data_IF_458329233540
#
_entry.id   IF_458329233540
#
_cell.length_a   1.000
_cell.length_b   1.000
_cell.length_c   1.000
_cell.angle_alpha   90.00
_cell.angle_beta   90.00
_cell.angle_gamma   90.00
#
_symmetry.space_group_name_H-M   'P 1'
#
loop_
_entity.id
_entity.type
_entity.pdbx_description
1 polymer ?
#
# COMPACT_ATOMS: atom_id res chain seq x y z
N UNK A 1 -1.90 14.12 -11.98
CA UNK A 1 -2.49 13.05 -10.27
C UNK A 1 -3.77 12.54 -10.61
N UNK A 2 -4.06 11.93 -9.55
CA UNK A 2 -5.15 10.88 -9.31
C UNK A 2 -5.70 11.53 -7.96
N UNK A 3 -7.15 11.51 -8.18
CA UNK A 3 -8.14 11.81 -6.50
C UNK A 3 -9.27 10.82 -6.74
N UNK A 4 -9.45 10.57 -5.46
CA UNK A 4 -10.79 9.96 -4.83
C UNK A 4 -11.27 10.96 -4.34
N UNK A 5 -12.41 11.52 -3.90
CA UNK A 5 -13.14 12.09 -2.98
C UNK A 5 -12.45 12.99 -1.97
N UNK A 6 -11.32 13.44 -2.46
CA UNK A 6 -9.91 14.80 -1.94
C UNK A 6 -10.15 16.08 -2.69
N UNK A 7 -11.51 16.74 -3.15
CA UNK A 7 -11.77 17.51 -4.23
C UNK A 7 -10.65 18.71 -3.98
N UNK A 8 -10.77 19.23 -2.56
CA UNK A 8 -10.21 20.08 -1.72
C UNK A 8 -8.76 19.66 -1.66
N UNK A 9 -8.23 19.03 -1.62
CA UNK A 9 -6.36 18.20 -1.01
C UNK A 9 -6.23 18.66 -2.97
N UNK A 10 -7.01 17.74 -3.75
CA UNK A 10 -6.05 18.19 -4.80
C UNK A 10 -6.26 19.37 -5.54
N UNK A 11 -7.12 20.00 -5.45
CA UNK A 11 -6.93 21.90 -5.69
C UNK A 11 -5.65 22.34 -4.97
N UNK A 12 -5.53 22.13 -4.08
CA UNK A 12 -4.46 23.07 -3.04
C UNK A 12 -3.13 22.62 -3.83
N UNK A 13 -2.42 21.31 -4.26
CA UNK A 13 -1.91 20.78 -4.70
C UNK A 13 -1.06 21.31 -6.33
N UNK A 14 -2.57 21.11 -6.84
CA UNK A 14 -2.76 21.89 -8.02
C UNK A 14 -2.58 23.72 -7.90
N UNK A 15 -2.85 23.98 -7.18
CA UNK A 15 -2.64 25.51 -6.82
C UNK A 15 -1.66 26.05 -6.22
N UNK A 16 -0.21 24.93 -5.80
CA UNK A 16 1.16 25.06 -5.37
C UNK A 16 1.89 24.97 -6.90
N UNK A 17 1.15 24.30 -7.98
CA UNK A 17 2.05 24.40 -9.50
C UNK A 17 1.96 25.08 -10.03
N UNK A 18 0.69 25.91 -9.78
CA UNK A 18 -0.12 27.26 -10.76
C UNK A 18 0.55 27.96 -10.37
N UNK A 19 1.01 28.29 -8.51
CA UNK A 19 1.78 29.67 -8.39
C UNK A 19 3.12 29.85 -8.60
N UNK A 20 3.65 29.02 -8.50
CA UNK A 20 5.29 29.12 -9.64
C UNK A 20 5.22 29.41 -10.48
N UNK A 21 5.74 30.17 -11.23
CA UNK A 21 5.79 30.09 -12.61
C UNK A 21 6.98 29.35 -13.45
N UNK A 22 7.69 29.45 -12.94
CA UNK A 22 8.91 28.21 -13.71
C UNK A 22 8.80 26.84 -13.65
N UNK A 23 7.78 26.43 -12.49
CA UNK A 23 7.07 25.01 -12.71
C UNK A 23 6.01 24.74 -13.45
N UNK A 24 4.84 26.04 -13.12
CA UNK A 24 3.72 26.15 -14.11
C UNK A 24 4.70 26.38 -15.89
N UNK A 25 5.51 26.45 -16.31
CA UNK A 25 5.78 26.98 -17.24
C UNK A 25 6.80 25.37 -17.90
N UNK A 26 6.87 24.60 -17.13
CA UNK A 26 7.69 23.17 -17.18
C UNK A 26 6.51 22.60 -17.72
N UNK A 27 5.17 22.43 -16.69
CA UNK A 27 4.28 22.07 -17.58
C UNK A 27 3.22 21.81 -18.66
N UNK A 28 3.41 20.84 -19.22
CA UNK A 28 2.74 20.95 -20.94
C UNK A 28 1.27 20.20 -20.91
N UNK A 29 1.38 19.60 -20.26
CA UNK A 29 -0.31 18.31 -19.87
C UNK A 29 -0.21 18.60 -18.64
N UNK A 30 -1.29 19.09 -17.66
CA UNK A 30 -1.69 18.79 -16.43
C UNK A 30 -2.89 17.54 -16.52
N UNK A 31 -3.05 16.70 -16.15
CA UNK A 31 -3.90 15.58 -16.00
C UNK A 31 -4.37 15.09 -14.55
N UNK A 32 -5.68 15.74 -14.34
CA UNK A 32 -5.86 14.89 -13.18
C UNK A 32 -7.13 13.76 -13.70
N UNK A 33 -6.98 12.73 -12.67
CA UNK A 33 -8.22 11.54 -13.28
C UNK A 33 -9.08 11.39 -11.43
N UNK A 34 -10.02 12.11 -11.91
CA UNK A 34 -11.11 11.94 -10.90
C UNK A 34 -12.21 10.85 -10.87
N UNK A 35 -11.45 10.10 -9.68
CA UNK A 35 -12.23 8.31 -9.94
C UNK A 35 -13.86 8.79 -8.44
N UNK A 36 -13.52 9.53 -8.15
CA UNK A 36 -14.63 10.00 -6.75
C UNK A 36 -15.98 10.44 -7.72
N UNK A 37 -16.78 10.47 -6.47
CA UNK A 37 -17.92 10.81 -6.20
C UNK A 37 -18.30 12.59 -5.67
N UNK A 38 -17.25 12.75 -4.90
CA UNK A 38 -17.46 14.31 -4.61
C UNK A 38 -15.97 14.30 -5.53
N UNK A 39 -16.77 15.64 -6.33
CA UNK A 39 -15.99 15.92 -7.57
C UNK A 39 -14.79 17.06 -7.74
N UNK A 40 -13.90 17.25 -8.23
CA UNK A 40 -12.71 18.28 -7.94
C UNK A 40 -13.36 19.25 -8.63
N UNK A 41 -13.84 19.43 -9.83
CA UNK A 41 -14.24 20.60 -10.60
C UNK A 41 -15.48 21.64 -9.49
N UNK A 42 -16.05 20.54 -8.57
CA UNK A 42 -16.59 21.54 -7.81
C UNK A 42 -16.57 22.38 -6.88
N UNK A 43 -15.17 21.91 -6.27
CA UNK A 43 -14.27 22.48 -5.35
C UNK A 43 -13.96 24.21 -5.43
N UNK A 44 -13.70 24.85 -4.16
CA UNK A 44 -13.47 25.92 -4.59
C UNK A 44 -11.98 26.48 -5.18
N UNK A 45 -11.76 27.27 -5.82
CA UNK A 45 -10.30 27.74 -6.23
C UNK A 45 -10.47 26.48 -7.90
N UNK A 46 -10.97 25.40 -8.23
CA UNK A 46 -10.75 24.75 -9.55
C UNK A 46 -10.97 25.66 -10.45
N UNK A 47 -11.77 26.52 -10.31
CA UNK A 47 -12.07 27.37 -11.74
C UNK A 47 -10.49 28.38 -11.80
N UNK A 48 -9.68 28.94 -10.94
CA UNK A 48 -8.49 29.61 -11.07
C UNK A 48 -7.24 28.18 -11.69
N UNK A 49 -7.18 27.06 -10.92
CA UNK A 49 -6.38 26.27 -11.42
C UNK A 49 -6.61 26.26 -12.98
N UNK A 50 -7.99 26.25 -13.31
CA UNK A 50 -8.18 25.69 -14.60
C UNK A 50 -7.50 26.75 -15.55
N UNK A 51 -8.09 27.88 -15.50
CA UNK A 51 -7.54 28.93 -15.82
C UNK A 51 -6.38 29.06 -16.26
N UNK A 52 -5.19 29.20 -14.83
CA UNK A 52 -3.96 29.12 -15.26
C UNK A 52 -3.09 27.61 -15.86
N UNK A 53 -3.73 26.89 -16.24
CA UNK A 53 -3.22 25.83 -17.38
C UNK A 53 -3.79 25.76 -18.36
N UNK A 54 -4.61 26.57 -18.57
CA UNK A 54 -5.81 26.86 -19.72
C UNK A 54 -6.31 25.22 -20.96
N UNK A 55 -5.34 25.39 -22.07
CA UNK A 55 -5.83 24.10 -22.87
C UNK A 55 -4.54 22.93 -22.16
N UNK A 56 -4.07 23.24 -21.47
CA UNK A 56 -2.90 22.58 -20.95
C UNK A 56 -3.48 21.27 -19.75
N UNK A 57 -4.59 21.82 -19.19
CA UNK A 57 -5.56 21.50 -18.43
C UNK A 57 -6.49 19.98 -18.92
N UNK A 58 -6.29 18.79 -17.99
CA UNK A 58 -7.15 17.95 -18.59
C UNK A 58 -7.72 17.09 -17.66
N UNK A 59 -8.92 17.56 -17.11
CA UNK A 59 -9.80 16.55 -16.07
C UNK A 59 -10.21 15.42 -16.74
N UNK A 60 -10.29 14.00 -16.20
CA UNK A 60 -10.71 13.04 -16.50
C UNK A 60 -11.63 12.82 -15.34
N UNK A 61 -12.97 12.39 -15.60
CA UNK A 61 -13.62 12.03 -14.76
C UNK A 61 -13.58 10.28 -15.27
N UNK A 62 -13.91 9.32 -14.05
CA UNK A 62 -13.84 8.13 -14.32
C UNK A 62 -13.98 7.34 -13.25
N UNK A 63 -14.37 6.27 -13.78
CA UNK A 63 -14.76 4.85 -12.07
C UNK A 63 -13.75 4.74 -11.14
N UNK A 64 -13.77 4.28 -9.97
CA UNK A 64 -12.65 4.01 -9.14
C UNK A 64 -11.67 2.75 -9.66
N UNK A 65 -10.95 2.90 -10.11
CA UNK A 65 -10.03 1.89 -11.07
C UNK A 65 -8.60 1.82 -9.55
N UNK A 66 -8.63 2.78 -8.50
CA UNK A 66 -7.42 2.58 -7.77
C UNK A 66 -6.58 3.24 -8.12
N UNK A 67 -5.43 3.98 -7.26
CA UNK A 67 -4.14 4.20 -8.03
C UNK A 67 -3.65 3.77 -8.83
N UNK A 68 -3.58 2.45 -9.33
CA UNK A 68 -2.92 1.84 -10.42
C UNK A 68 -3.84 2.27 -11.28
N UNK A 69 -5.00 1.97 -11.77
CA UNK A 69 -5.93 2.33 -13.24
C UNK A 69 -5.86 4.32 -13.36
N UNK A 70 -5.71 5.07 -11.79
CA UNK A 70 -5.80 6.77 -11.82
C UNK A 70 -4.15 6.55 -12.57
N UNK A 71 -3.07 6.17 -12.06
CA UNK A 71 -1.75 6.51 -12.71
C UNK A 71 -1.38 6.26 -14.33
N UNK A 72 -2.19 5.32 -14.62
CA UNK A 72 -2.49 4.33 -16.13
C UNK A 72 -3.41 5.47 -16.64
N UNK A 73 -4.07 6.15 -16.31
CA UNK A 73 -4.99 7.06 -16.87
C UNK A 73 -3.95 8.44 -17.15
N UNK A 74 -3.25 9.00 -16.07
CA UNK A 74 -2.54 9.79 -16.31
C UNK A 74 -1.32 9.32 -17.52
N UNK A 75 -0.43 8.66 -17.63
CA UNK A 75 0.35 7.60 -18.71
C UNK A 75 -0.48 7.94 -19.69
N UNK A 76 -1.64 7.10 -19.93
CA UNK A 76 -2.34 7.17 -21.49
C UNK A 76 -2.71 8.54 -21.97
N UNK A 77 -3.25 9.26 -21.47
CA UNK A 77 -3.23 10.72 -21.85
C UNK A 77 -1.88 11.72 -22.34
N UNK A 78 -1.10 11.13 -21.29
CA UNK A 78 0.26 11.89 -21.60
C UNK A 78 0.84 11.21 -23.30
N UNK A 79 0.69 9.71 -23.68
CA UNK A 79 0.93 8.61 -24.82
C UNK A 79 0.49 9.38 -25.40
N UNK A 80 -0.78 9.64 -25.95
CA UNK A 80 -2.28 9.47 -26.87
C UNK A 80 -2.35 11.29 -27.19
N UNK A 81 -2.31 12.52 -25.76
CA UNK A 81 -2.83 13.59 -26.24
C UNK A 81 -1.78 14.51 -25.72
N UNK A 82 -0.26 14.65 -25.48
CA UNK A 82 0.79 15.05 -25.58
C UNK A 82 1.99 14.69 -26.30
N UNK A 83 2.87 15.62 -26.54
CA UNK A 83 4.58 15.48 -26.99
C UNK A 83 5.08 15.97 -25.95
N UNK A 84 5.36 15.75 -24.56
CA UNK A 84 6.12 15.98 -23.40
C UNK A 84 6.76 14.62 -23.13
N UNK A 85 8.05 15.15 -22.75
CA UNK A 85 9.37 14.16 -22.64
C UNK A 85 9.22 13.56 -21.55
N UNK A 86 8.80 13.65 -20.49
CA UNK A 86 8.84 13.32 -19.17
C UNK A 86 7.09 13.31 -18.36
N UNK A 87 7.50 12.35 -18.08
CA UNK A 87 5.50 12.14 -17.21
C UNK A 87 6.04 12.22 -15.32
N UNK A 88 5.19 13.26 -14.63
CA UNK A 88 5.89 13.37 -13.18
C UNK A 88 4.33 12.88 -12.47
N UNK A 89 4.27 11.81 -11.54
CA UNK A 89 3.26 11.35 -10.88
C UNK A 89 3.36 12.18 -9.54
N UNK A 90 2.20 12.96 -9.01
CA UNK A 90 1.77 13.35 -8.38
C UNK A 90 0.87 12.87 -7.13
N UNK A 91 0.44 12.67 -6.06
CA UNK A 91 -0.49 12.46 -4.99
C UNK A 91 -1.69 13.71 -4.98
N UNK A 92 -2.85 13.28 -4.57
CA UNK A 92 -3.96 14.76 -4.03
C UNK A 92 -3.36 15.23 -2.70
N UNK A 93 -3.50 13.79 -1.81
CA UNK A 93 -3.16 14.63 -0.58
C UNK A 93 -1.71 14.71 0.31
N UNK A 94 -1.26 15.90 -0.85
CA UNK A 94 0.37 16.13 -0.87
C UNK A 94 -0.11 17.97 -0.47
N UNK A 95 1.55 18.21 0.58
CA UNK A 95 2.00 19.48 0.28
C UNK A 95 3.33 19.72 -0.48
N UNK A 96 3.14 20.54 -1.36
CA UNK A 96 3.86 20.49 -2.14
C UNK A 96 5.68 21.59 -2.17
N UNK A 97 6.12 21.59 -2.53
CA UNK A 97 7.45 22.30 -2.74
C UNK A 97 7.59 22.35 -4.14
N UNK A 98 7.14 23.38 -4.92
CA UNK A 98 7.31 23.49 -6.34
C UNK A 98 8.63 22.94 -7.14
N UNK A 99 9.52 23.79 -6.66
CA UNK A 99 11.57 23.65 -6.72
C UNK A 99 11.17 22.50 -6.50
N UNK A 100 10.84 21.16 -5.81
CA UNK A 100 11.35 20.11 -6.19
C UNK A 100 10.65 19.02 -7.32
N UNK A 101 9.63 19.74 -7.98
CA UNK A 101 9.11 19.37 -9.25
C UNK A 101 10.46 19.80 -10.39
N UNK A 102 10.83 20.76 -10.34
CA UNK A 102 12.04 21.09 -10.90
C UNK A 102 13.61 20.64 -10.45
N UNK A 103 13.89 20.47 -9.46
CA UNK A 103 14.99 19.50 -9.23
C UNK A 103 15.01 18.35 -10.15
N UNK A 104 13.58 17.48 -9.87
CA UNK A 104 13.65 16.37 -10.57
C UNK A 104 13.66 16.61 -11.81
N UNK A 105 13.13 17.04 -12.54
CA UNK A 105 13.24 17.76 -13.99
C UNK A 105 14.60 17.87 -14.34
N UNK A 106 15.32 18.73 -14.14
CA UNK A 106 16.46 19.11 -13.85
C UNK A 106 17.69 17.96 -13.37
N UNK A 107 17.54 16.44 -12.99
CA UNK A 107 18.08 15.98 -12.64
C UNK A 107 18.21 14.28 -13.62
N UNK A 108 16.37 14.56 -14.29
CA UNK A 108 16.28 13.70 -15.63
C UNK A 108 17.06 14.32 -16.64
N UNK A 109 17.07 15.82 -17.11
CA UNK A 109 17.53 16.35 -17.87
C UNK A 109 19.07 15.82 -18.42
N UNK A 110 19.92 15.79 -17.08
CA UNK A 110 21.09 15.91 -16.96
C UNK A 110 21.45 14.14 -16.41
N UNK A 111 20.84 13.59 -16.81
CA UNK A 111 20.58 12.05 -16.46
C UNK A 111 21.68 11.08 -17.49
N UNK A 112 22.67 10.23 -17.26
CA UNK A 112 23.29 9.50 -18.47
C UNK A 112 22.98 9.10 -19.50
N UNK A 113 21.59 8.14 -18.87
CA UNK A 113 20.93 7.59 -19.66
C UNK A 113 19.39 7.50 -19.09
N UNK A 114 18.16 6.87 -19.70
CA UNK A 114 16.80 7.78 -19.41
C UNK A 114 16.70 6.74 -18.03
N UNK A 115 15.96 6.84 -17.00
CA UNK A 115 15.57 6.66 -15.92
C UNK A 115 14.84 7.42 -15.33
N UNK A 116 14.44 6.96 -14.24
CA UNK A 116 13.00 7.10 -13.04
C UNK A 116 13.68 7.85 -11.47
N UNK A 117 12.93 9.08 -11.40
CA UNK A 117 13.82 10.42 -11.10
C UNK A 117 12.66 10.40 -9.50
N UNK A 118 12.82 9.62 -8.35
CA UNK A 118 11.76 9.73 -7.63
C UNK A 118 11.98 11.14 -6.11
N UNK A 119 10.96 11.58 -5.84
CA UNK A 119 11.10 12.35 -4.84
C UNK A 119 11.11 11.42 -3.63
N UNK A 120 11.63 12.23 -2.58
CA UNK A 120 11.97 11.41 -1.11
C UNK A 120 9.97 12.41 -0.95
N UNK A 121 9.76 11.50 0.74
CA UNK A 121 8.35 11.98 1.31
C UNK A 121 8.81 12.30 2.76
N UNK A 122 8.19 13.59 2.85
CA UNK A 122 7.90 13.82 4.45
C UNK A 122 7.11 13.59 4.71
N UNK A 123 6.91 13.66 6.24
CA UNK A 123 5.52 13.12 6.85
C UNK A 123 4.94 14.26 7.63
N UNK A 124 3.86 14.74 6.79
CA UNK A 124 2.71 15.59 6.31
C UNK A 124 2.45 16.37 8.27
N UNK A 125 2.36 14.93 8.94
CA UNK A 125 1.79 15.28 9.96
C UNK A 125 3.08 15.79 11.15
N UNK A 126 4.37 15.67 10.90
CA UNK A 126 5.58 15.88 11.41
C UNK A 126 6.23 16.84 9.75
N UNK A 127 6.46 17.72 9.72
CA UNK A 127 7.04 18.15 8.54
C UNK A 127 8.76 18.22 8.98
N UNK A 128 9.07 17.88 9.68
CA UNK A 128 10.64 18.03 10.07
C UNK A 128 11.17 16.44 9.74
N UNK A 129 10.35 15.25 9.35
CA UNK A 129 10.30 13.91 9.32
C UNK A 129 10.43 13.47 8.06
N UNK A 130 11.67 13.04 7.57
CA UNK A 130 12.06 12.26 6.43
C UNK A 130 11.37 10.59 6.25
N UNK A 131 10.55 10.09 5.73
CA UNK A 131 9.71 8.54 5.68
C UNK A 131 11.00 7.79 5.46
N UNK A 132 12.00 8.12 4.79
CA UNK A 132 13.03 7.07 4.27
C UNK A 132 13.68 7.96 2.99
N UNK A 133 15.53 7.38 3.40
CA UNK A 133 15.99 8.01 1.99
C UNK A 133 16.20 7.18 0.47
N UNK A 134 15.33 6.25 0.47
CA UNK A 134 15.11 5.08 -0.55
C UNK A 134 14.56 3.71 0.08
N UNK A 135 13.78 3.05 -0.79
CA UNK A 135 13.36 1.52 -0.76
C UNK A 135 13.79 0.62 -1.77
N UNK A 136 13.45 -0.70 -1.15
CA UNK A 136 14.53 -1.74 -2.32
C UNK A 136 13.49 -2.81 -1.96
N UNK A 137 13.11 -3.81 -2.99
CA UNK A 137 12.40 -5.58 -2.50
C UNK A 137 13.60 -6.02 -2.55
N UNK A 138 13.27 -7.04 -1.18
CA UNK A 138 13.88 -8.25 -0.09
C UNK A 138 13.69 -9.11 -1.50
N UNK A 139 14.52 -9.75 -2.15
CA UNK A 139 14.32 -10.99 -2.88
C UNK A 139 14.00 -12.05 -2.94
N UNK A 140 14.36 -12.69 -1.43
CA UNK A 140 13.97 -13.85 -0.96
C UNK A 140 12.43 -13.75 -0.50
N UNK A 141 11.93 -13.07 -0.01
CA UNK A 141 10.80 -12.53 0.31
C UNK A 141 10.05 -12.19 -0.45
N UNK A 142 10.60 -11.31 -1.57
CA UNK A 142 9.27 -10.49 -2.25
C UNK A 142 8.72 -9.60 -1.17
N UNK A 143 9.51 -9.02 -0.51
CA UNK A 143 8.77 -7.20 0.49
C UNK A 143 9.63 -6.11 -0.01
N UNK A 144 9.16 -5.43 -0.12
CA UNK A 144 9.80 -4.17 -0.04
C UNK A 144 10.40 -3.33 1.38
N UNK A 145 11.19 -2.82 1.51
CA UNK A 145 11.60 -2.41 2.84
C UNK A 145 12.80 -1.40 3.04
N UNK A 146 13.24 -0.77 3.76
CA UNK A 146 14.40 0.65 3.32
C UNK A 146 15.48 -0.16 2.84
N UNK A 147 16.06 0.85 2.42
CA UNK A 147 17.14 0.46 1.13
C UNK A 147 18.37 0.32 2.32
N UNK A 148 19.34 -0.82 2.37
CA UNK A 148 20.43 -0.87 3.06
C UNK A 148 21.40 0.64 3.14
N UNK A 149 21.64 0.03 5.22
CA UNK A 149 22.08 1.92 5.37
C UNK A 149 21.17 2.42 5.56
N UNK A 150 20.02 2.77 5.45
CA UNK A 150 18.78 3.71 6.01
C UNK A 150 18.04 3.38 6.97
N UNK A 151 17.58 4.39 8.11
CA UNK A 151 16.27 4.14 8.78
C UNK A 151 14.94 5.03 8.17
N UNK A 152 13.86 4.10 8.62
CA UNK A 152 12.75 5.35 8.87
C UNK A 152 12.80 6.27 9.68
N UNK A 153 11.87 7.74 9.20
CA UNK A 153 11.65 8.52 10.42
C UNK A 153 12.79 9.27 10.71
N UNK A 154 13.70 9.97 10.12
CA UNK A 154 14.54 10.80 10.28
C UNK A 154 14.02 11.91 10.44
N UNK A 155 14.31 12.99 11.93
CA UNK A 155 13.80 13.95 12.48
C UNK A 155 14.97 15.14 12.15
N UNK A 156 15.28 15.97 11.18
CA UNK A 156 15.85 17.01 10.85
C UNK A 156 15.86 18.04 12.17
N UNK A 157 14.97 18.22 12.86
CA UNK A 157 14.87 19.12 13.54
C UNK A 157 15.80 19.00 15.14
N UNK A 158 15.69 17.20 15.02
CA UNK A 158 16.67 16.71 16.48
C UNK A 158 18.05 16.32 15.83
N UNK A 159 17.97 16.05 14.52
CA UNK A 159 19.94 15.74 13.89
C UNK A 159 19.68 16.14 12.80
N UNK A 160 20.32 17.31 12.84
CA UNK A 160 20.55 17.91 11.59
C UNK A 160 21.23 16.95 10.55
N UNK A 161 21.50 17.20 9.01
CA UNK A 161 21.83 16.38 8.36
C UNK A 161 23.71 16.42 7.84
N UNK A 162 24.33 17.64 8.68
CA UNK A 162 25.48 17.95 9.07
C UNK A 162 26.02 16.55 10.09
N UNK A 163 25.08 16.53 11.03
CA UNK A 163 24.95 15.26 12.49
C UNK A 163 25.21 13.55 11.81
N UNK A 164 23.85 13.97 10.72
CA UNK A 164 23.63 12.59 10.12
C UNK A 164 24.17 11.74 9.01
N UNK A 165 25.56 11.67 9.89
CA UNK A 165 26.50 10.51 8.71
C UNK A 165 25.97 9.40 8.02
N UNK A 166 25.06 9.07 8.69
CA UNK A 166 24.17 8.03 7.65
C UNK A 166 23.32 8.17 6.37
N UNK A 167 23.27 9.57 6.37
CA UNK A 167 22.57 10.19 5.27
C UNK A 167 23.79 11.06 4.34
N UNK A 168 24.48 10.34 4.41
CA UNK A 168 25.84 11.09 3.46
C UNK A 168 26.00 9.85 2.55
N UNK A 169 25.95 8.84 2.13
CA UNK A 169 26.12 8.06 1.54
C UNK A 169 25.00 8.05 0.70
N UNK A 170 25.40 7.70 -0.61
CA UNK A 170 24.19 7.04 -1.55
C UNK A 170 23.32 5.98 -1.39
N UNK A 171 22.35 6.17 -1.40
CA UNK A 171 21.21 5.15 -1.34
C UNK A 171 20.51 4.38 -2.36
N UNK A 172 21.21 3.66 -3.17
CA UNK A 172 20.82 2.73 -4.21
C UNK A 172 18.73 1.92 -3.86
N UNK A 173 18.17 2.28 -5.15
CA UNK A 173 16.96 2.04 -4.86
C UNK A 173 16.37 0.63 -5.93
N UNK A 174 15.24 -0.11 -5.90
CA UNK A 174 14.61 -0.76 -6.71
C UNK A 174 13.54 0.32 -7.29
N UNK A 175 12.86 1.17 -6.27
CA UNK A 175 11.68 2.21 -6.69
C UNK A 175 11.56 2.75 -6.06
N UNK A 176 10.71 4.09 -6.53
CA UNK A 176 10.47 5.49 -5.57
C UNK A 176 8.66 4.92 -5.90
N UNK A 177 8.47 5.70 -4.41
CA UNK A 177 6.88 5.67 -4.58
C UNK A 177 6.20 6.61 -5.45
N UNK A 178 4.46 6.66 -6.25
CA UNK A 178 4.30 7.60 -6.78
C UNK A 178 3.53 8.93 -6.34
N UNK A 179 3.44 9.21 -5.33
CA UNK A 179 3.22 10.46 -4.23
C UNK A 179 4.30 11.44 -5.31
N UNK A 180 5.56 11.26 -5.33
CA UNK A 180 6.51 12.04 -6.87
C UNK A 180 7.27 10.94 -7.47
N UNK A 181 6.67 10.90 -8.60
CA UNK A 181 7.95 9.98 -9.34
C UNK A 181 8.23 10.69 -10.88
N UNK A 182 9.21 10.99 -11.38
CA UNK A 182 9.71 11.57 -12.61
C UNK A 182 9.90 10.51 -13.54
N UNK A 183 8.83 10.18 -14.68
CA UNK A 183 9.16 9.06 -15.54
C UNK A 183 9.49 9.49 -17.02
N UNK A 184 10.28 9.01 -17.82
CA UNK A 184 10.79 9.43 -19.33
C UNK A 184 9.71 8.82 -20.20
N UNK A 185 9.47 9.58 -21.09
CA UNK A 185 8.47 8.71 -22.22
C UNK A 185 8.91 7.80 -22.57
N UNK A 186 10.53 7.90 -23.30
CA UNK A 186 11.08 6.47 -23.51
C UNK A 186 10.60 5.27 -22.95
N UNK A 187 11.01 5.34 -21.61
CA UNK A 187 10.63 4.17 -20.52
C UNK A 187 9.10 3.57 -20.30
N UNK A 188 8.34 4.71 -20.24
CA UNK A 188 6.97 4.02 -21.12
C UNK A 188 6.22 3.89 -22.14
N UNK A 189 7.09 4.08 -22.86
CA UNK A 189 6.72 3.40 -24.44
C UNK A 189 7.17 1.93 -24.57
N UNK A 190 9.01 1.36 -23.93
CA UNK A 190 9.26 0.48 -23.54
C UNK A 190 8.31 -0.46 -23.23
N UNK A 191 8.55 0.15 -21.57
CA UNK A 191 7.75 -1.05 -20.31
C UNK A 191 6.50 -0.97 -20.19
N UNK A 192 5.69 -0.40 -20.85
CA UNK A 192 4.32 0.09 -20.61
C UNK A 192 3.61 0.49 -19.30
N UNK A 193 2.22 0.26 -19.63
CA UNK A 193 1.62 1.18 -18.27
C UNK A 193 1.36 0.17 -16.78
N UNK A 194 1.42 1.02 -15.80
CA UNK A 194 1.09 0.12 -14.63
C UNK A 194 -0.06 -1.17 -14.50
N UNK A 195 0.26 -2.22 -13.78
CA UNK A 195 -0.28 -3.24 -13.90
C UNK A 195 -1.76 -2.91 -13.32
N UNK A 196 -2.70 -3.86 -13.29
CA UNK A 196 -4.01 -3.46 -13.20
C UNK A 196 -4.24 -4.10 -11.75
N UNK A 197 -3.87 -3.45 -10.86
CA UNK A 197 -4.10 -3.63 -9.40
C UNK A 197 -4.57 -3.06 -8.24
N UNK A 198 -5.41 -2.08 -8.34
CA UNK A 198 -5.95 -1.34 -8.11
C UNK A 198 -5.43 -0.24 -6.74
N UNK A 199 -4.82 -0.95 -5.96
CA UNK A 199 -3.74 -0.11 -4.96
C UNK A 199 -2.58 -1.41 -4.64
N UNK A 200 -0.83 -0.67 -4.32
CA UNK A 200 0.03 -1.40 -3.61
C UNK A 200 0.22 -2.01 -5.01
N UNK A 201 2.55 -1.95 -4.42
CA UNK A 201 2.98 -3.01 -5.26
C UNK A 201 2.95 -2.54 -7.08
N UNK A 202 2.06 -1.72 -7.31
CA UNK A 202 2.33 -0.88 -8.74
C UNK A 202 3.56 -0.46 -9.22
N UNK A 203 3.68 0.46 -8.26
CA UNK A 203 5.23 1.37 -7.88
C UNK A 203 6.17 0.17 -8.08
N UNK A 204 6.38 -0.49 -6.86
CA UNK A 204 7.50 -1.28 -6.31
C UNK A 204 7.24 -2.33 -7.93
N UNK A 205 6.75 -2.58 -8.57
CA UNK A 205 6.04 -3.40 -9.52
C UNK A 205 7.19 -2.37 -10.70
N UNK A 206 6.44 -1.64 -11.36
CA UNK A 206 6.59 -0.49 -12.18
C UNK A 206 8.47 -0.43 -11.97
N UNK A 207 9.17 -0.05 -11.04
CA UNK A 207 10.57 0.18 -10.89
C UNK A 207 11.41 -1.04 -10.94
N UNK A 208 11.15 -1.92 -10.70
CA UNK A 208 11.30 -3.66 -10.70
C UNK A 208 12.00 -3.50 -12.12
N UNK A 209 10.34 -3.52 -13.10
CA UNK A 209 10.18 -3.72 -14.88
C UNK A 209 11.19 -2.81 -15.24
N UNK A 210 11.06 -1.76 -15.05
CA UNK A 210 12.32 -0.72 -15.33
C UNK A 210 13.24 -0.67 -15.17
N UNK A 211 13.63 -1.27 -14.01
CA UNK A 211 15.26 -1.50 -13.79
C UNK A 211 15.50 -3.04 -14.75
N UNK A 212 14.94 -4.11 -14.99
CA UNK A 212 15.04 -5.24 -15.85
C UNK A 212 15.29 -4.60 -17.35
N UNK A 213 14.24 -3.91 -17.40
CA UNK A 213 14.95 -3.11 -18.58
C UNK A 213 16.00 -2.75 -19.15
N UNK A 214 16.62 -2.30 -18.25
CA UNK A 214 17.69 -0.94 -18.32
C UNK A 214 17.43 0.20 -18.02
N UNK A 215 16.45 0.76 -17.33
CA UNK A 215 15.86 1.68 -16.61
C UNK A 215 16.08 2.10 -15.30
N UNK A 216 17.41 2.19 -14.56
CA UNK A 216 17.31 2.32 -13.25
C UNK A 216 16.42 3.16 -12.57
N UNK A 217 15.99 3.33 -10.99
CA UNK A 217 15.57 4.23 -10.03
C UNK A 217 16.61 5.16 -9.33
N UNK A 218 16.15 6.23 -9.11
CA UNK A 218 16.60 7.01 -8.57
C UNK A 218 15.49 7.65 -7.26
N UNK A 219 16.04 7.81 -6.12
CA UNK A 219 15.13 8.66 -5.08
C UNK A 219 16.12 9.93 -4.83
N UNK A 220 15.64 11.05 -5.15
CA UNK A 220 16.56 11.98 -5.08
C UNK A 220 16.19 12.61 -3.60
N UNK A 221 17.77 12.73 -2.94
CA UNK A 221 17.30 13.69 -1.42
C UNK A 221 17.60 15.12 -2.16
N UNK A 222 16.26 15.89 -0.95
CA UNK A 222 16.24 16.93 -1.39
C UNK A 222 15.00 17.26 -2.42
N UNK A 223 14.49 16.52 -3.03
CA UNK A 223 13.42 16.88 -3.42
C UNK A 223 11.92 16.19 -3.05
N UNK A 224 11.27 16.53 -2.53
CA UNK A 224 10.71 16.07 -1.72
C UNK A 224 9.08 16.41 -1.65
N UNK A 225 7.85 15.69 -1.03
CA UNK A 225 6.95 16.48 -0.47
C UNK A 225 6.27 16.17 0.67
N UNK A 226 5.44 16.61 1.32
CA UNK A 226 4.43 16.22 2.77
C UNK A 226 3.40 15.47 2.45
N UNK A 227 3.54 14.19 2.47
CA UNK A 227 2.61 13.32 2.92
C UNK A 227 1.98 12.09 3.59
N UNK A 228 1.08 12.21 3.97
CA UNK A 228 0.23 11.21 5.15
C UNK A 228 1.35 10.29 5.45
N UNK A 229 2.28 10.21 6.26
CA UNK A 229 2.79 9.16 6.72
C UNK A 229 2.00 7.82 7.34
N UNK A 230 2.86 6.56 6.36
CA UNK A 230 2.30 5.02 6.98
C UNK A 230 2.52 4.46 8.16
N UNK A 231 3.59 4.85 9.09
CA UNK A 231 4.10 4.73 10.03
C UNK A 231 2.83 4.34 11.67
N UNK A 232 2.03 5.18 11.37
CA UNK A 232 0.48 5.11 11.95
C UNK A 232 -0.78 4.84 11.43
N UNK A 233 -0.32 4.16 10.71
CA UNK A 233 -1.81 3.23 9.58
C UNK A 233 -1.30 1.71 9.58
N UNK A 234 -2.32 1.00 10.10
CA UNK A 234 -2.29 -0.30 9.88
C UNK A 234 -2.78 -1.09 9.05
N UNK A 235 -2.41 -0.95 7.87
CA UNK A 235 -3.15 -1.41 6.38
C UNK A 235 -2.53 -2.63 6.23
N UNK A 236 -1.79 -3.19 7.05
CA UNK A 236 -1.96 -4.78 6.77
C UNK A 236 -2.88 -5.61 7.05
N UNK A 237 -4.01 -5.75 7.87
CA UNK A 237 -4.93 -6.15 8.21
C UNK A 237 -6.25 -5.41 8.58
N UNK A 238 -6.60 -4.11 7.67
CA UNK A 238 -7.46 -4.21 7.33
C UNK A 238 -8.08 -4.34 5.29
N UNK A 239 -8.91 -3.82 4.74
CA UNK A 239 -9.46 -4.21 3.73
C UNK A 239 -8.47 -4.13 2.63
N UNK A 240 -7.14 -3.80 2.72
CA UNK A 240 -5.76 -3.31 1.99
C UNK A 240 -5.44 -4.69 2.23
N UNK A 241 -5.28 -5.51 3.28
CA UNK A 241 -4.97 -6.84 3.57
C UNK A 241 -4.60 -7.63 2.36
N UNK A 242 -6.44 -7.70 1.63
CA UNK A 242 -6.23 -8.09 -0.09
C UNK A 242 -5.00 -8.03 -1.08
N UNK A 243 -5.39 -6.57 -1.09
CA UNK A 243 -4.53 -6.47 -2.34
C UNK A 243 -2.89 -6.63 -2.01
N UNK A 244 -2.61 -6.18 -0.33
CA UNK A 244 -1.29 -6.41 -0.18
C UNK A 244 -0.99 -7.75 -0.56
N UNK A 245 -1.38 -8.79 -0.36
CA UNK A 245 -1.48 -10.08 -0.66
C UNK A 245 -1.18 -10.14 -1.95
N UNK A 246 -2.32 -10.13 -2.95
CA UNK A 246 -2.34 -10.83 -3.87
C UNK A 246 -1.47 -10.04 -4.91
N UNK A 247 -1.28 -8.49 -4.89
CA UNK A 247 0.14 -7.88 -5.35
C UNK A 247 0.90 -8.20 -5.41
N UNK A 248 1.26 -8.55 -3.69
CA UNK A 248 2.96 -8.93 -3.54
C UNK A 248 3.26 -10.41 -4.59
N UNK A 249 2.11 -11.23 -4.40
CA UNK A 249 2.36 -12.54 -5.36
C UNK A 249 2.37 -12.50 -6.49
N UNK A 250 1.67 -11.57 -7.16
CA UNK A 250 1.91 -11.37 -8.92
C UNK A 250 2.92 -10.72 -9.10
N UNK A 251 3.56 -9.47 -8.00
CA UNK A 251 4.54 -8.41 -8.65
C UNK A 251 6.07 -10.01 -8.44
N UNK A 252 5.82 -10.73 -7.55
CA UNK A 252 6.88 -11.59 -7.32
C UNK A 252 6.62 -12.75 -8.44
N UNK A 253 5.25 -13.11 -8.86
CA UNK A 253 5.59 -14.21 -10.25
C UNK A 253 6.07 -13.65 -11.34
N UNK A 254 6.20 -12.42 -11.57
CA UNK A 254 6.93 -12.12 -12.46
C UNK A 254 8.17 -11.38 -13.03
N UNK A 255 9.08 -11.35 -11.26
CA UNK A 255 10.16 -10.66 -10.59
C UNK A 255 11.14 -11.78 -10.40
N UNK A 256 10.84 -12.85 -9.44
CA UNK A 256 11.36 -13.44 -8.87
C UNK A 256 12.12 -14.14 -9.77
N UNK A 257 13.44 -15.18 -9.15
CA UNK A 257 14.32 -15.78 -9.78
C UNK A 257 13.71 -17.30 -9.16
N UNK A 258 13.28 -16.99 -8.16
CA UNK A 258 12.79 -18.76 -7.18
C UNK A 258 11.67 -19.19 -7.55
N UNK A 259 11.98 -20.63 -8.39
CA UNK A 259 10.82 -21.29 -9.02
C UNK A 259 9.66 -21.15 -8.48
N UNK A 260 9.59 -21.63 -6.84
CA UNK A 260 8.62 -21.99 -6.33
C UNK A 260 8.50 -20.73 -5.18
N UNK A 261 9.11 -19.30 -5.47
CA UNK A 261 8.25 -18.09 -4.75
C UNK A 261 9.64 -18.13 -3.37
N UNK A 262 10.33 -19.17 -3.42
CA UNK A 262 11.24 -18.98 -1.90
C UNK A 262 10.74 -19.06 -0.74
N UNK A 263 10.94 -17.95 -0.07
CA UNK A 263 10.93 -17.40 1.29
C UNK A 263 9.71 -16.68 1.46
N UNK A 264 8.76 -16.44 0.16
CA UNK A 264 7.60 -15.54 0.09
C UNK A 264 6.70 -16.58 0.62
N UNK A 265 6.55 -17.74 0.33
CA UNK A 265 4.95 -18.72 0.55
C UNK A 265 5.11 -18.66 2.38
N UNK A 266 6.49 -19.43 3.07
CA UNK A 266 6.66 -19.09 4.03
C UNK A 266 6.06 -18.14 4.72
N UNK A 267 6.54 -17.34 4.49
CA UNK A 267 6.59 -15.85 4.98
C UNK A 267 5.27 -15.09 5.22
N UNK A 268 4.29 -15.09 3.71
CA UNK A 268 2.57 -15.19 3.90
C UNK A 268 2.08 -15.71 4.55
N UNK A 269 2.41 -17.25 5.08
CA UNK A 269 1.85 -18.21 5.69
C UNK A 269 1.75 -17.81 7.36
N UNK A 270 3.34 -17.55 7.61
CA UNK A 270 4.03 -16.99 8.98
C UNK A 270 2.73 -15.89 9.55
N UNK A 271 2.51 -14.65 8.34
CA UNK A 271 1.59 -13.68 8.68
C UNK A 271 -0.22 -14.26 9.15
N UNK A 272 -0.65 -15.33 8.34
CA UNK A 272 -2.07 -15.39 8.34
C UNK A 272 -1.98 -16.43 9.64
N UNK A 273 -0.75 -17.30 10.18
CA UNK A 273 -0.69 -17.86 11.61
C UNK A 273 -0.87 -16.75 12.36
N UNK A 274 0.16 -15.46 12.48
CA UNK A 274 -0.10 -14.12 13.39
C UNK A 274 -1.42 -13.85 13.87
N UNK A 275 -1.95 -13.51 12.20
CA UNK A 275 -3.21 -12.76 12.25
C UNK A 275 -4.32 -13.52 13.19
N UNK A 276 -4.30 -14.65 13.00
CA UNK A 276 -5.03 -15.82 13.79
C UNK A 276 -4.55 -16.07 15.07
N UNK A 277 -3.85 -15.97 15.49
CA UNK A 277 -3.48 -15.61 17.04
C UNK A 277 -3.59 -14.34 17.58
N UNK A 278 -3.62 -12.97 16.73
CA UNK A 278 -4.15 -12.35 16.77
C UNK A 278 -5.87 -11.26 17.04
N UNK A 279 -6.64 -13.09 16.81
CA UNK A 279 -7.99 -12.59 16.28
C UNK A 279 -8.59 -12.17 15.86
N UNK A 280 -7.75 -11.76 14.30
CA UNK A 280 -7.81 -11.10 12.98
C UNK A 280 -8.62 -12.26 11.78
N UNK A 281 -9.73 -12.78 12.57
CA UNK A 281 -10.27 -13.78 11.55
C UNK A 281 -10.31 -12.93 9.99
N UNK A 282 -10.86 -11.52 9.93
CA UNK A 282 -11.91 -10.85 8.90
C UNK A 282 -10.23 -10.73 7.99
N UNK A 283 -9.07 -10.31 8.16
CA UNK A 283 -8.08 -10.14 7.61
C UNK A 283 -7.56 -11.29 6.71
N UNK A 284 -7.35 -12.70 7.95
CA UNK A 284 -7.04 -13.84 7.35
C UNK A 284 -7.93 -14.40 6.04
N UNK A 285 -9.16 -13.90 5.82
CA UNK A 285 -10.22 -14.82 5.55
C UNK A 285 -9.97 -13.64 3.39
N UNK A 286 -9.18 -11.94 3.87
CA UNK A 286 -9.13 -11.70 2.86
C UNK A 286 -8.03 -11.48 2.44
N UNK A 287 -7.21 -12.37 3.15
CA UNK A 287 -6.01 -12.99 2.36
C UNK A 287 -6.11 -14.54 1.59
N UNK A 288 -7.15 -14.82 2.16
CA UNK A 288 -7.62 -16.21 1.56
C UNK A 288 -7.74 -15.73 0.32
N UNK A 289 -9.30 -14.66 0.08
CA UNK A 289 -9.69 -14.84 -1.19
C UNK A 289 -8.44 -13.72 -2.20
N UNK A 290 -7.36 -13.07 -1.65
CA UNK A 290 -6.37 -12.28 -2.54
C UNK A 290 -5.44 -13.67 -3.05
N UNK A 291 -5.35 -15.11 -2.69
CA UNK A 291 -4.99 -16.06 -3.06
C UNK A 291 -5.73 -16.84 -4.02
N UNK A 292 -6.81 -16.99 -3.70
CA UNK A 292 -7.86 -17.55 -4.74
C UNK A 292 -8.24 -16.93 -5.88
N UNK A 293 -8.33 -15.37 -5.82
CA UNK A 293 -8.30 -14.69 -6.76
C UNK A 293 -7.06 -14.55 -8.14
N UNK A 294 -5.72 -14.23 -7.24
CA UNK A 294 -4.42 -14.71 -7.74
C UNK A 294 -4.31 -16.11 -8.29
N UNK A 295 -4.95 -17.49 -7.79
CA UNK A 295 -4.89 -18.47 -8.53
C UNK A 295 -5.32 -18.33 -9.59
N UNK A 296 -6.96 -17.78 -9.94
CA UNK A 296 -7.34 -17.84 -11.32
C UNK A 296 -6.94 -17.36 -12.53
N UNK A 297 -5.64 -16.49 -12.25
CA UNK A 297 -4.46 -16.04 -13.20
C UNK A 297 -4.59 -14.91 -13.84
N UNK A 298 -3.82 -13.99 -14.58
CA UNK A 298 -4.15 -12.56 -15.25
C UNK A 298 -5.17 -12.14 -15.66
N UNK A 299 -5.98 -12.76 -15.96
CA UNK A 299 -6.92 -12.63 -17.33
C UNK A 299 -8.05 -12.09 -16.47
N UNK A 300 -7.98 -12.38 -15.01
CA UNK A 300 -9.18 -11.68 -14.33
C UNK A 300 -8.90 -10.10 -13.54
N UNK A 301 -7.79 -9.37 -14.14
CA UNK A 301 -7.03 -8.58 -13.04
C UNK A 301 -7.88 -7.32 -13.32
N UNK A 302 -8.27 -6.93 -14.89
CA UNK A 302 -9.00 -5.87 -15.26
C UNK A 302 -10.28 -5.84 -14.51
N UNK A 303 -11.24 -7.05 -15.44
CA UNK A 303 -12.60 -7.21 -14.65
C UNK A 303 -12.56 -7.18 -13.01
N UNK A 304 -11.39 -7.21 -12.18
CA UNK A 304 -11.51 -6.88 -10.70
C UNK A 304 -11.37 -5.73 -10.61
N UNK A 305 -10.94 -4.79 -10.85
CA UNK A 305 -10.34 -3.29 -10.80
C UNK A 305 -11.81 -2.91 -10.28
N UNK A 306 -13.14 -2.47 -10.53
CA UNK A 306 -14.17 -2.05 -10.45
C UNK A 306 -14.41 -2.45 -9.14
N UNK A 307 -14.10 -3.63 -9.11
CA UNK A 307 -15.54 -4.96 -8.46
C UNK A 307 -14.51 -5.17 -6.97
N UNK A 308 -13.32 -5.25 -6.81
CA UNK A 308 -12.93 -5.71 -5.64
C UNK A 308 -12.61 -4.92 -4.17
N UNK A 309 -13.21 -3.87 -4.32
CA UNK A 309 -12.84 -3.06 -3.12
C UNK A 309 -14.25 -3.22 -2.86
N UNK A 310 -15.51 -3.28 -3.07
CA UNK A 310 -16.73 -3.45 -2.68
C UNK A 310 -16.92 -4.89 -2.13
N UNK A 311 -16.32 -5.58 -3.00
CA UNK A 311 -16.42 -7.46 -2.87
C UNK A 311 -15.56 -7.26 -1.54
N UNK A 312 -14.37 -6.91 -1.34
CA UNK A 312 -13.33 -6.93 -0.05
C UNK A 312 -14.13 -6.47 0.94
N UNK A 313 -15.13 -5.57 0.89
CA UNK A 313 -15.37 -4.69 2.11
C UNK A 313 -16.63 -5.06 3.02
N UNK A 314 -17.36 -5.85 2.08
CA UNK A 314 -18.39 -6.95 1.45
C UNK A 314 -18.14 -8.45 2.89
N UNK A 315 -16.74 -8.77 2.28
CA UNK A 315 -16.61 -10.33 2.43
C UNK A 315 -16.09 -9.91 4.24
N UNK A 316 -15.60 -8.19 4.55
CA UNK A 316 -14.79 -7.87 5.90
C UNK A 316 -16.10 -7.93 6.94
N UNK A 317 -17.00 -7.25 6.32
CA UNK A 317 -18.10 -6.93 7.23
C UNK A 317 -19.16 -8.64 8.09
N UNK A 318 -18.67 -9.58 7.30
CA UNK A 318 -19.17 -10.78 7.83
C UNK A 318 -18.26 -11.25 9.21
N UNK A 319 -17.33 -10.63 9.68
CA UNK A 319 -16.89 -10.94 10.71
C UNK A 319 -16.86 -10.14 11.58
N UNK A 320 -17.02 -10.32 12.78
CA UNK A 320 -17.00 -8.90 13.78
C UNK A 320 -15.92 -8.52 14.69
N UNK A 321 -14.75 -8.78 13.69
CA UNK A 321 -13.28 -8.28 14.26
C UNK A 321 -13.39 -7.19 12.63
N UNK A 322 -14.26 -7.08 11.69
CA UNK A 322 -13.76 -6.42 10.60
C UNK A 322 -14.93 -5.47 10.68
N UNK A 323 -16.00 -5.04 11.85
CA UNK A 323 -16.86 -4.11 11.72
C UNK A 323 -15.96 -3.26 12.90
N UNK A 324 -15.83 -1.69 12.48
CA UNK A 324 -15.26 -0.83 13.06
C UNK A 324 -16.32 -0.54 14.57
N UNK A 325 -16.50 0.23 15.75
CA UNK A 325 -17.60 0.65 16.50
C UNK A 325 -16.62 2.40 16.65
N UNK A 326 -17.36 2.88 17.07
CA UNK A 326 -17.14 4.67 17.46
C UNK A 326 -16.45 4.18 18.87
N UNK A 327 -16.80 3.63 19.79
CA UNK A 327 -15.59 3.87 21.31
C UNK A 327 -15.98 2.32 22.21
N UNK A 328 -15.03 2.10 22.60
CA UNK A 328 -15.01 1.13 23.55
C UNK A 328 -15.92 1.07 24.57
N UNK A 329 -16.46 2.29 24.90
CA UNK A 329 -17.86 2.29 25.76
C UNK A 329 -18.96 2.20 25.28
N UNK A 330 -19.11 1.31 24.07
CA UNK A 330 -20.55 0.95 22.77
C UNK A 330 -20.35 -0.30 23.46
N UNK A 331 -19.67 -1.09 24.56
CA UNK A 331 -19.43 -2.46 25.04
C UNK A 331 -19.36 -2.32 26.45
N UNK A 332 -19.91 -3.71 27.02
CA UNK A 332 -19.84 -3.61 28.17
C UNK A 332 -17.90 -3.63 28.91
N UNK A 333 -17.84 -3.08 30.00
CA UNK A 333 -16.73 -2.73 31.03
C UNK A 333 -16.12 -3.96 31.04
N UNK A 334 -14.51 -4.11 30.85
CA UNK A 334 -13.99 -5.21 30.26
C UNK A 334 -13.95 -6.02 31.79
N UNK A 335 -13.85 -7.49 32.11
CA UNK A 335 -13.92 -8.30 33.15
C UNK A 335 -12.73 -8.45 33.90
N UNK A 336 -11.58 -7.99 33.10
CA UNK A 336 -9.75 -8.26 33.89
C UNK A 336 -9.40 -6.73 34.02
N UNK A 337 -9.45 -6.77 35.43
CA UNK A 337 -8.55 -5.69 36.15
C UNK A 337 -7.05 -5.13 34.86
N UNK A 338 -6.57 -3.88 34.67
CA UNK A 338 -5.62 -2.99 34.37
C UNK A 338 -4.11 -3.88 35.01
N UNK A 339 -3.99 -4.07 36.13
CA UNK A 339 -2.68 -4.59 36.73
C UNK A 339 -2.59 -6.15 36.62
N UNK A 340 -3.91 -6.67 36.52
CA UNK A 340 -3.44 -7.95 35.51
C UNK A 340 -3.22 -8.42 34.28
N UNK A 341 -3.60 -7.70 33.78
CA UNK A 341 -3.28 -7.14 31.90
C UNK A 341 -2.01 -7.00 31.74
N UNK A 342 -1.75 -5.72 32.64
CA UNK A 342 0.12 -5.66 32.67
C UNK A 342 1.14 -6.85 32.45
N UNK A 343 0.72 -7.42 33.63
CA UNK A 343 1.69 -9.26 33.35
C UNK A 343 1.81 -9.53 32.06
N UNK A 344 0.68 -9.51 31.04
CA UNK A 344 0.79 -9.59 29.29
C UNK A 344 1.52 -8.81 28.52
N UNK A 345 1.68 -7.47 28.93
CA UNK A 345 2.34 -6.50 27.74
C UNK A 345 3.89 -6.87 28.05
N UNK A 346 4.52 -7.88 28.38
CA UNK A 346 5.87 -7.90 28.15
C UNK A 346 5.81 -8.56 27.01
N UNK A 347 6.94 -8.06 26.06
CA UNK A 347 6.98 -9.07 24.72
C UNK A 347 8.15 -9.89 25.30
N UNK A 348 7.56 -11.57 24.82
CA UNK A 348 8.89 -12.53 24.54
C UNK A 348 10.20 -12.55 23.67
N UNK A 349 11.12 -12.54 24.64
CA UNK A 349 12.34 -12.12 23.72
C UNK A 349 13.37 -13.43 23.68
N UNK A 350 13.15 -14.71 24.65
CA UNK A 350 14.03 -15.46 24.10
C UNK A 350 12.75 -16.28 23.71
N UNK A 351 13.76 -17.11 22.63
CA UNK A 351 12.57 -18.86 21.70
C UNK A 351 12.21 -19.36 22.41
N UNK A 352 12.31 -20.41 23.82
CA UNK A 352 11.47 -21.10 24.42
C UNK A 352 10.44 -20.49 24.91
N UNK A 353 10.61 -19.11 25.49
CA UNK A 353 9.74 -18.49 26.50
C UNK A 353 8.33 -18.34 24.91
N UNK A 354 8.60 -17.98 23.81
CA UNK A 354 7.94 -17.73 22.38
C UNK A 354 7.56 -18.92 21.74
N UNK A 355 7.94 -19.81 22.00
CA UNK A 355 7.73 -21.41 21.52
C UNK A 355 6.75 -22.07 22.38
N UNK A 356 6.66 -21.62 23.85
CA UNK A 356 5.94 -21.98 25.02
C UNK A 356 4.72 -21.37 25.03
N UNK A 357 4.63 -19.78 24.34
CA UNK A 357 3.43 -18.64 23.94
C UNK A 357 3.07 -19.48 23.03
N UNK A 358 3.51 -19.47 21.75
CA UNK A 358 2.66 -20.34 20.70
C UNK A 358 2.09 -21.52 21.11
N UNK A 359 2.78 -22.39 21.77
CA UNK A 359 1.93 -23.79 22.30
C UNK A 359 0.87 -23.41 23.14
N UNK A 360 1.05 -22.74 23.58
CA UNK A 360 -0.01 -22.20 24.86
C UNK A 360 -1.31 -21.88 24.59
N UNK A 361 -1.29 -21.05 22.90
CA UNK A 361 -2.14 -20.15 22.25
C UNK A 361 -2.76 -21.45 21.68
N UNK A 362 -2.17 -22.25 21.05
CA UNK A 362 -2.81 -23.68 20.23
C UNK A 362 -3.38 -24.39 21.06
N UNK A 363 -3.25 -24.66 22.22
CA UNK A 363 -3.78 -25.25 23.30
C UNK A 363 -5.29 -24.76 23.31
N UNK A 364 -4.73 -23.10 23.82
CA UNK A 364 -5.71 -22.54 24.10
C UNK A 364 -7.23 -22.24 22.80
N UNK A 365 -6.66 -22.99 21.32
CA UNK A 365 -7.42 -22.66 20.69
C UNK A 365 -8.23 -23.96 20.45
N UNK A 366 -7.89 -25.18 21.63
CA UNK A 366 -8.55 -26.62 21.29
C UNK A 366 -9.74 -26.52 22.31
N UNK A 367 -9.82 -25.74 23.55
CA UNK A 367 -10.88 -25.83 24.03
C UNK A 367 -12.05 -24.69 23.73
N UNK A 368 -13.21 -25.13 24.66
CA UNK A 368 -14.38 -23.90 24.27
C UNK A 368 -13.91 -22.64 24.44
N UNK A 369 -14.46 -21.97 23.96
CA UNK A 369 -14.71 -20.28 24.21
C UNK A 369 -15.27 -19.68 25.49
N UNK A 370 -15.22 -18.93 26.23
CA UNK A 370 -16.09 -18.72 27.77
C UNK A 370 -16.89 -17.94 27.29
N UNK A 371 -18.27 -18.41 27.43
CA UNK A 371 -19.67 -17.80 27.17
C UNK A 371 -19.30 -16.51 27.11
N UNK A 372 -19.19 -16.23 28.80
CA UNK A 372 -19.22 -14.77 29.87
C UNK A 372 -18.45 -14.14 28.59
N UNK A 373 -17.61 -14.33 28.09
CA UNK A 373 -16.45 -13.71 27.34
C UNK A 373 -17.07 -13.45 26.12
N UNK A 374 -18.43 -13.52 25.89
CA UNK A 374 -18.59 -13.37 24.47
C UNK A 374 -19.85 -12.02 24.66
N UNK A 375 -19.94 -12.37 25.63
CA UNK A 375 -21.42 -11.35 26.24
C UNK A 375 -20.03 -9.62 26.56
N UNK A 376 -19.13 -10.17 27.53
CA UNK A 376 -18.52 -9.19 27.83
C UNK A 376 -17.01 -9.05 27.32
N UNK A 377 -16.42 -8.17 27.31
CA UNK A 377 -15.18 -7.93 26.64
C UNK A 377 -14.38 -8.58 27.83
N UNK A 378 -12.82 -9.64 27.47
CA UNK A 378 -12.22 -9.37 28.73
C UNK A 378 -11.24 -8.08 29.17
N UNK A 379 -10.58 -7.54 27.88
CA UNK A 379 -9.82 -6.36 27.85
C UNK A 379 -10.00 -5.22 26.76
N UNK A 380 -10.14 -3.84 27.03
CA UNK A 380 -9.60 -2.77 25.98
C UNK A 380 -8.25 -3.20 25.86
N UNK A 381 -7.83 -2.75 24.76
CA UNK A 381 -6.60 -2.83 24.10
C UNK A 381 -6.55 -1.71 22.93
N UNK A 382 -5.05 -0.65 23.63
CA UNK A 382 -4.88 0.40 22.33
C UNK A 382 -4.30 -0.79 21.01
N UNK A 383 -4.47 0.45 20.40
CA UNK A 383 -3.94 -0.38 18.73
C UNK A 383 -2.27 -1.05 19.09
N UNK A 384 -1.30 -0.12 20.08
CA UNK A 384 0.17 -0.57 20.08
C UNK A 384 0.16 -1.54 20.95
N UNK A 385 -0.56 -1.84 21.71
CA UNK A 385 -0.34 -3.19 22.63
C UNK A 385 -1.27 -4.43 22.00
N UNK A 386 -1.60 -4.33 20.91
CA UNK A 386 -2.53 -5.76 20.43
C UNK A 386 -1.41 -6.53 19.85
N UNK A 387 -0.66 -7.35 20.80
CA UNK A 387 0.03 -8.20 20.29
C UNK A 387 -0.25 -9.60 20.25
N UNK A 388 0.29 -10.84 19.33
CA UNK A 388 -0.12 -11.73 19.68
C UNK A 388 0.01 -12.68 21.18
N UNK A 389 1.27 -12.28 21.67
CA UNK A 389 1.60 -13.14 22.54
C UNK A 389 0.63 -12.45 24.14
N UNK A 390 -0.14 -11.63 23.68
CA UNK A 390 -1.60 -10.99 24.60
C UNK A 390 -2.78 -11.86 24.16
N UNK A 391 -3.02 -11.19 22.91
CA UNK A 391 -4.27 -11.45 22.53
C UNK A 391 -4.66 -12.95 22.45
N UNK A 392 -4.09 -13.77 22.18
CA UNK A 392 -3.55 -15.19 21.98
C UNK A 392 -4.28 -16.12 23.21
N UNK A 393 -4.24 -15.33 24.19
CA UNK A 393 -5.29 -15.70 25.63
C UNK A 393 -5.96 -14.99 25.82
N UNK A 394 -6.82 -14.37 25.19
CA UNK A 394 -8.12 -13.94 25.45
C UNK A 394 -8.90 -14.59 24.60
N UNK A 395 -10.16 -14.89 25.15
CA UNK A 395 -11.29 -15.09 24.62
C UNK A 395 -12.23 -14.04 23.86
N UNK A 396 -11.97 -12.65 24.38
CA UNK A 396 -12.40 -11.20 23.82
C UNK A 396 -11.83 -10.27 24.30
N UNK A 397 -11.72 -9.35 23.38
CA UNK A 397 -10.99 -8.27 23.28
C UNK A 397 -11.89 -7.37 22.71
N UNK A 398 -12.29 -5.50 23.34
CA UNK A 398 -11.57 -4.91 22.40
C UNK A 398 -10.63 -3.76 21.77
N UNK A 399 -10.29 -3.67 20.19
CA UNK A 399 -8.78 -3.38 20.16
C UNK A 399 -8.73 -2.04 19.29
N UNK A 400 -8.35 -1.09 20.01
CA UNK A 400 -7.95 0.29 18.86
C UNK A 400 -7.54 0.18 17.82
N UNK A 401 -8.77 0.69 16.83
CA UNK A 401 -7.62 0.70 15.38
C UNK A 401 -7.08 1.74 15.35
N UNK A 402 -6.03 1.86 14.49
CA UNK A 402 -4.53 2.55 14.28
C UNK A 402 -4.63 3.54 13.91
N UNK A 403 -5.79 4.43 14.02
CA UNK A 403 -5.84 5.98 13.29
C UNK A 403 -6.56 6.34 14.60
N UNK A 404 -7.47 5.47 15.77
CA UNK A 404 -7.39 5.82 17.07
C UNK A 404 -8.75 6.29 16.43
N UNK A 405 -9.86 6.02 15.47
CA UNK A 405 -10.92 6.70 15.25
C UNK A 405 -12.27 5.27 16.14
N UNK A 406 -11.85 4.46 15.88
CA UNK A 406 -12.71 3.96 16.38
C UNK A 406 -12.43 2.17 17.23
N UNK A 407 -12.91 1.38 17.45
CA UNK A 407 -12.55 -0.44 17.96
C UNK A 407 -12.99 -1.17 17.22
N UNK A 408 -11.98 -2.42 17.58
CA UNK A 408 -12.84 -3.61 16.84
C UNK A 408 -13.06 -4.66 17.56
N UNK A 409 -14.36 -5.64 17.77
CA UNK A 409 -14.14 -6.09 18.78
C UNK A 409 -13.86 -7.76 18.19
N UNK A 410 -12.85 -8.51 18.79
CA UNK A 410 -11.99 -9.41 18.68
C UNK A 410 -12.69 -10.69 19.37
N UNK A 411 -12.60 -11.70 18.84
CA UNK A 411 -13.55 -12.85 19.68
C UNK A 411 -13.10 -13.92 19.09
N UNK A 412 -12.81 -14.95 20.17
CA UNK A 412 -11.65 -15.83 19.37
C UNK A 412 -13.27 -17.35 19.53
N UNK A 413 -13.35 -17.99 18.21
CA UNK A 413 -14.06 -19.24 17.74
C UNK A 413 -13.11 -20.16 17.17
N UNK A 414 -12.96 -20.81 18.20
CA UNK A 414 -11.75 -22.62 18.03
C UNK A 414 -12.28 -22.83 16.35
N UNK A 415 -13.64 -22.85 16.06
CA UNK A 415 -14.69 -23.52 14.80
C UNK A 415 -14.04 -22.58 13.89
N UNK A 416 -13.89 -21.56 13.81
CA UNK A 416 -13.63 -20.43 12.64
C UNK A 416 -11.97 -19.93 12.60
N UNK A 417 -11.28 -20.40 13.60
CA UNK A 417 -10.10 -20.46 13.73
C UNK A 417 -9.14 -21.94 13.10
N UNK A 418 -9.36 -23.34 14.02
CA UNK A 418 -9.21 -24.20 12.87
C UNK A 418 -9.24 -24.16 11.61
N UNK A 419 -10.67 -23.79 11.38
CA UNK A 419 -11.28 -23.46 9.92
C UNK A 419 -10.09 -22.92 8.68
N UNK A 420 -10.01 -21.50 9.72
CA UNK A 420 -9.27 -20.84 9.06
C UNK A 420 -7.72 -21.19 8.89
N UNK A 421 -7.11 -21.78 9.44
CA UNK A 421 -5.88 -22.44 9.74
C UNK A 421 -5.77 -23.28 8.42
N UNK A 422 -6.46 -24.26 8.72
CA UNK A 422 -6.64 -25.41 7.77
C UNK A 422 -7.45 -25.10 5.68
N UNK A 423 -7.82 -23.27 5.95
CA UNK A 423 -7.57 -23.22 4.68
C UNK A 423 -6.68 -22.35 4.34
N UNK A 424 -5.18 -21.47 4.99
CA UNK A 424 -3.84 -21.50 5.22
C UNK A 424 -3.64 -22.34 4.49
N UNK A 425 -3.27 -22.64 4.98
CA UNK A 425 -2.37 -24.69 4.68
C UNK A 425 -2.57 -25.12 3.94
N UNK A 426 -3.82 -25.42 3.31
CA UNK A 426 -4.21 -25.99 1.56
C UNK A 426 -3.92 -24.95 1.30
N UNK A 427 -4.63 -23.20 0.87
CA UNK A 427 -4.04 -22.25 -0.06
C UNK A 427 -2.52 -22.04 -0.54
N UNK A 428 -1.71 -22.03 0.83
CA UNK A 428 -0.44 -22.25 0.61
C UNK A 428 0.33 -23.21 0.00
N UNK A 429 -0.11 -24.92 -0.19
CA UNK A 429 0.58 -26.26 -0.63
C UNK A 429 0.00 -25.58 -2.20
N UNK A 430 -0.96 -25.33 -2.02
CA UNK A 430 -1.32 -25.34 -3.20
C UNK A 430 -0.90 -24.11 -4.28
N UNK A 431 -0.31 -22.70 -3.66
CA UNK A 431 0.00 -22.06 -4.22
C UNK A 431 1.47 -22.29 -4.40
N UNK A 432 2.41 -23.00 -3.55
CA UNK A 432 3.33 -23.44 -3.47
C UNK A 432 3.77 -24.49 -5.10
N UNK A 433 2.93 -25.43 -5.27
CA UNK A 433 2.64 -26.28 -6.15
C UNK A 433 2.54 -25.47 -7.57
N UNK A 434 1.80 -24.91 -7.74
CA UNK A 434 1.06 -24.12 -8.83
C UNK A 434 2.15 -22.21 -9.15
N UNK A 435 2.91 -22.22 -8.30
CA UNK A 435 3.77 -20.84 -8.67
C UNK A 435 4.37 -20.68 -10.02
N UNK A 436 4.85 -22.39 -10.53
CA UNK A 436 5.86 -21.97 -11.57
C UNK A 436 4.73 -21.72 -12.54
N UNK A 437 3.77 -22.57 -12.69
CA UNK A 437 2.46 -22.10 -14.24
C UNK A 437 2.28 -20.50 -14.10
N UNK A 438 2.12 -20.58 -12.53
CA UNK A 438 1.54 -18.84 -12.39
C UNK A 438 2.82 -17.83 -13.02
N UNK A 439 3.78 -17.90 -12.30
CA UNK A 439 4.63 -17.54 -13.34
C UNK A 439 4.96 -17.27 -14.79
N UNK A 440 4.86 -18.55 -15.40
CA UNK A 440 4.67 -18.03 -16.51
C UNK A 440 3.12 -17.47 -17.18
N UNK A 441 2.13 -18.01 -16.75
CA UNK A 441 0.91 -17.17 -17.17
C UNK A 441 1.19 -15.52 -16.99
N UNK A 442 1.12 -15.16 -15.86
CA UNK A 442 1.59 -13.73 -15.68
C UNK A 442 2.47 -13.18 -16.75
N UNK A 443 3.59 -13.64 -16.61
CA UNK A 443 4.97 -13.32 -17.50
C UNK A 443 4.11 -12.98 -19.30
N UNK A 444 3.74 -14.17 -19.69
CA UNK A 444 3.02 -14.00 -20.82
C UNK A 444 2.02 -13.09 -21.43
N UNK A 445 1.45 -13.02 -20.24
CA UNK A 445 0.43 -11.60 -20.11
C UNK A 445 1.20 -10.90 -19.84
N UNK A 446 1.90 -10.32 -19.17
CA UNK A 446 2.58 -8.97 -19.07
C UNK A 446 2.36 -7.70 -20.14
N UNK A 447 3.06 -8.49 -21.21
CA UNK A 447 2.40 -6.96 -22.52
C UNK A 447 1.73 -7.09 -22.74
N UNK A 448 0.26 -7.89 -22.68
CA UNK A 448 -1.36 -7.30 -22.76
C UNK A 448 -1.76 -6.47 -21.34
N UNK A 449 -1.34 -6.95 -20.06
CA UNK A 449 -1.53 -6.30 -18.87
C UNK A 449 -1.31 -4.49 -18.91
N UNK A 450 -0.27 -4.46 -19.58
CA UNK A 450 0.43 -3.37 -19.62
C UNK A 450 -0.02 -2.36 -20.49
N UNK A 451 -0.18 -2.78 -21.78
CA UNK A 451 -0.88 -2.30 -22.98
C UNK A 451 -1.11 -0.82 -23.08
N UNK A 452 -0.88 0.05 -23.73
CA UNK A 452 -2.30 0.98 -23.71
C UNK A 452 -3.52 0.58 -24.40
N UNK A 453 -3.38 -0.46 -25.80
CA UNK A 453 -5.08 -0.74 -25.52
C UNK A 453 -5.69 -1.31 -24.85
N UNK A 454 -5.25 -2.37 -24.07
CA UNK A 454 -6.01 -3.03 -23.04
C UNK A 454 -6.55 -1.87 -21.90
N UNK A 455 -5.60 -1.40 -21.34
CA UNK A 455 -5.66 -0.07 -20.41
C UNK A 455 -6.70 0.54 -21.39
N UNK A 456 -7.07 1.15 -22.52
CA UNK A 456 -7.87 1.95 -23.48
C UNK A 456 -9.41 1.50 -23.75
N UNK A 457 -9.03 -0.27 -23.11
CA UNK A 457 -10.59 -0.82 -23.85
C UNK A 457 -11.16 -0.81 -21.96
N UNK A 458 -10.25 -0.67 -21.03
CA UNK A 458 -10.38 -0.79 -19.33
C UNK A 458 -11.16 0.48 -19.60
N UNK A 459 -10.59 1.62 -19.89
CA UNK A 459 -11.05 2.93 -19.56
C UNK A 459 -12.25 3.18 -20.04
N UNK A 460 -12.64 2.59 -21.48
CA UNK A 460 -13.89 2.77 -22.39
C UNK A 460 -15.49 1.53 -21.54
N UNK A 461 -15.08 1.12 -20.92
CA UNK A 461 -16.00 -0.08 -20.15
C UNK A 461 -16.19 0.87 -18.96
N UNK A 462 -15.86 1.32 -18.16
CA UNK A 462 -15.55 2.18 -16.66
C UNK A 462 -15.56 3.59 -16.77
N UNK A 463 -15.73 3.85 -17.82
CA UNK A 463 -15.40 5.66 -18.28
C UNK A 463 -16.90 6.50 -17.62
#
# INVERSE_FOLDING_TARGET
MCTFNRPNDCVAALTELAGDPLVRDLIRLMVVADQGNNKVRDAEGFGRVEAAFGDRFRLVEQANLGGSGGFSRAMYEFLTDSDGTHLIFLDDDIELEPDSVARAFAFAQYAKQPMLVGGQMLALQNRSVLHIMGEVVQRDKFFWRGAPNTCYGHDFSRTTLRKAKHLHRRIDVDYNGWWMCLIPRSVIEQVGLPLPLFIKWDDAEYGLRAGAAGFPTATLPGAAIWHLSWTDKEDATDWQAYFHVRNRIVAAALHTAQRRGGALIRDNLKFDLKYLLMLQYSAVALRHMAIEDLLKGPDVLFDLLPTALPTVAKHRANFIDGQVRGSASDFPLPTMDAARAERFLKPPTHPITIARGVAGALAHNLLPSNSAALDRPQLNIAAQDARWFLLARLDSATVGTADGRGVTLRRRDPRTFWKLVGKSLRLHRRLYREFPRLRKQYRQALPDLTSVQSWGRAFKRNG
#
